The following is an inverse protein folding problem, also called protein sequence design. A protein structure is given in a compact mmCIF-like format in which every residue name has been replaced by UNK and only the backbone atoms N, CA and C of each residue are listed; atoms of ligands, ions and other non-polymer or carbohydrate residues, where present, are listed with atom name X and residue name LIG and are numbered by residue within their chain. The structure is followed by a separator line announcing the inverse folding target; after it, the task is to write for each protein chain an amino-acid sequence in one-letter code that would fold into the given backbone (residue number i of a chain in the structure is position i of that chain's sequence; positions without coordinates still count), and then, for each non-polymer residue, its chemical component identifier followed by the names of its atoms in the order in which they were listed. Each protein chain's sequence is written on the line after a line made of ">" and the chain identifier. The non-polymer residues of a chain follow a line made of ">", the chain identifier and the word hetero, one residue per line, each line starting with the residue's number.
data_IF_693741608780
#
_entry.id   IF_693741608780
#
_cell.length_a   1.000
_cell.length_b   1.000
_cell.length_c   1.000
_cell.angle_alpha   90.00
_cell.angle_beta   90.00
_cell.angle_gamma   90.00
#
_symmetry.space_group_name_H-M   'P 1'
#
loop_
_entity.id
_entity.type
_entity.pdbx_description
1 polymer ?
#
# COMPACT_ATOMS: atom_id res chain seq x y z
N UNK A 1 14.06 5.40 -11.68
CA UNK A 1 13.08 4.80 -11.39
C UNK A 1 12.10 5.01 -12.84
N UNK A 2 11.88 6.21 -13.43
CA UNK A 2 10.79 5.97 -14.28
C UNK A 2 11.81 5.89 -16.10
N UNK A 3 13.05 5.43 -15.94
CA UNK A 3 13.14 4.79 -17.45
C UNK A 3 13.25 3.32 -17.49
N UNK A 4 12.95 2.89 -16.99
CA UNK A 4 13.20 0.86 -17.44
C UNK A 4 11.90 0.34 -17.25
N UNK A 5 10.56 0.63 -16.72
CA UNK A 5 9.64 0.14 -16.31
C UNK A 5 8.20 0.65 -16.59
N UNK A 6 7.99 0.38 -17.79
CA UNK A 6 6.40 0.49 -18.48
C UNK A 6 5.21 -0.08 -17.50
N UNK A 7 5.58 -0.48 -16.61
CA UNK A 7 4.14 -1.00 -15.56
C UNK A 7 5.01 -1.52 -14.37
N UNK A 8 4.42 -0.64 -13.00
CA UNK A 8 4.68 -0.88 -11.71
C UNK A 8 3.49 -2.01 -10.79
N UNK A 9 4.07 -3.01 -9.99
CA UNK A 9 2.89 -3.22 -9.43
C UNK A 9 3.42 -2.45 -7.60
N UNK A 10 2.35 -2.17 -7.00
CA UNK A 10 2.21 -1.65 -5.87
C UNK A 10 1.62 -2.90 -4.70
N UNK A 11 2.68 -3.34 -4.44
CA UNK A 11 2.35 -3.95 -2.76
C UNK A 11 2.12 -3.17 -1.77
N UNK A 12 1.14 -3.51 -0.99
CA UNK A 12 0.78 -2.93 0.19
C UNK A 12 0.50 -4.33 1.31
N UNK A 13 1.48 -4.17 1.99
CA UNK A 13 1.33 -5.08 3.55
C UNK A 13 1.06 -6.69 2.58
N UNK A 14 2.05 -6.96 1.91
CA UNK A 14 1.60 -8.04 1.27
C UNK A 14 0.33 -8.93 0.45
N UNK A 15 -0.68 -7.48 -0.27
CA UNK A 15 -1.33 -7.72 -0.85
C UNK A 15 -1.13 -6.81 -2.13
N UNK A 16 -1.48 -7.40 -3.10
CA UNK A 16 -1.65 -6.12 -4.21
C UNK A 16 -2.48 -5.08 -4.12
N UNK A 17 -2.02 -4.18 -3.64
CA UNK A 17 -3.14 -3.02 -4.06
C UNK A 17 -3.51 -2.09 -5.82
N UNK A 18 -2.80 -2.34 -6.55
CA UNK A 18 -2.49 -1.74 -8.02
C UNK A 18 -1.30 -2.44 -9.07
N UNK A 19 -1.92 -2.77 -9.64
CA UNK A 19 -0.57 -2.56 -10.80
C UNK A 19 -0.94 -2.60 -12.23
N UNK A 20 -0.23 -1.52 -12.69
CA UNK A 20 -0.65 -0.64 -13.88
C UNK A 20 0.51 0.08 -14.48
N UNK A 21 -0.09 1.17 -15.54
CA UNK A 21 0.79 1.90 -16.35
C UNK A 21 2.03 3.31 -14.64
N UNK A 22 3.20 2.95 -15.30
CA UNK A 22 4.27 3.35 -14.11
C UNK A 22 3.73 5.22 -13.81
N UNK A 23 3.22 5.51 -14.55
CA UNK A 23 2.45 7.23 -13.85
C UNK A 23 1.40 7.81 -13.53
N UNK A 24 0.59 6.17 -13.91
CA UNK A 24 -0.89 6.30 -12.61
C UNK A 24 -0.21 5.70 -11.27
N UNK A 25 0.59 4.51 -11.28
CA UNK A 25 0.21 3.77 -10.36
C UNK A 25 1.28 4.65 -9.23
N UNK A 26 2.53 5.59 -10.34
CA UNK A 26 3.47 6.27 -9.23
C UNK A 26 2.61 7.52 -8.70
N UNK A 27 1.69 7.99 -9.60
CA UNK A 27 0.82 9.11 -8.73
C UNK A 27 -0.12 8.75 -7.72
N UNK A 28 -0.60 7.86 -7.94
CA UNK A 28 -1.27 7.44 -6.69
C UNK A 28 -0.68 6.71 -5.49
N UNK A 29 0.40 6.03 -5.77
CA UNK A 29 1.31 6.01 -4.35
C UNK A 29 1.91 7.39 -3.76
N UNK A 30 1.97 8.00 -4.66
CA UNK A 30 2.78 9.75 -4.19
C UNK A 30 1.40 9.94 -3.65
N UNK A 31 0.32 10.28 -4.20
CA UNK A 31 -0.84 10.79 -2.69
C UNK A 31 -0.88 10.28 -1.63
N UNK A 32 -1.03 8.52 -1.62
CA UNK A 32 -0.69 7.62 -0.25
C UNK A 32 0.07 8.33 0.32
N UNK A 33 1.19 8.73 -0.09
CA UNK A 33 2.30 8.86 0.60
C UNK A 33 1.89 10.39 1.15
N UNK A 34 1.93 11.35 0.75
CA UNK A 34 1.19 12.47 1.00
C UNK A 34 0.26 12.26 2.34
N UNK A 35 -0.61 11.88 1.91
CA UNK A 35 -2.00 11.68 2.79
C UNK A 35 -1.31 11.02 4.10
N UNK A 36 -0.58 9.75 4.15
CA UNK A 36 -0.20 8.97 5.25
C UNK A 36 0.68 9.93 5.96
N UNK A 37 1.76 10.75 5.31
CA UNK A 37 2.34 11.55 6.21
C UNK A 37 1.91 12.67 7.05
N UNK A 38 0.34 13.68 6.13
CA UNK A 38 -0.33 14.08 6.75
C UNK A 38 -0.37 13.58 7.87
N UNK A 39 -0.58 12.22 8.19
CA UNK A 39 -1.16 11.90 9.52
C UNK A 39 -0.84 11.71 11.15
N UNK A 40 -1.19 11.79 12.25
CA UNK A 40 -0.41 12.19 13.14
C UNK A 40 0.03 10.89 13.88
N UNK A 41 1.00 10.65 14.81
CA UNK A 41 1.77 9.72 15.07
C UNK A 41 1.08 8.73 15.28
N UNK A 42 0.13 9.21 16.06
CA UNK A 42 -1.17 8.25 16.93
C UNK A 42 -1.43 7.37 15.76
N UNK A 43 -2.38 8.18 14.75
CA UNK A 43 -3.08 7.26 13.56
C UNK A 43 -1.96 6.57 12.63
N UNK A 44 -0.62 6.79 12.63
CA UNK A 44 0.61 6.33 11.82
C UNK A 44 0.57 4.74 12.78
N UNK A 45 0.75 4.99 14.12
CA UNK A 45 0.71 3.86 14.76
C UNK A 45 -0.13 2.83 14.87
N UNK A 46 -1.23 3.52 15.04
CA UNK A 46 -3.00 2.48 14.80
C UNK A 46 -2.74 1.49 13.03
N UNK A 47 -2.51 2.24 12.22
CA UNK A 47 -2.75 1.84 10.75
C UNK A 47 -1.54 0.96 11.07
N UNK A 48 -0.34 1.12 11.07
CA UNK A 48 0.52 0.41 10.91
C UNK A 48 0.01 -1.24 11.84
N UNK A 49 -0.15 -1.11 13.11
CA UNK A 49 -0.63 -2.29 13.68
C UNK A 49 -1.48 -3.12 12.64
N UNK A 50 -3.21 -2.39 12.17
CA UNK A 50 -3.99 -2.60 11.74
C UNK A 50 -3.64 -3.82 10.46
N UNK A 51 -2.81 -2.79 9.54
CA UNK A 51 -2.43 -3.54 8.58
C UNK A 51 -1.39 -4.29 8.65
N UNK A 52 -0.80 -4.85 9.82
CA UNK A 52 0.48 -5.62 10.23
C UNK A 52 -0.77 -6.98 10.52
N UNK A 53 -1.96 -6.81 11.35
CA UNK A 53 -2.53 -7.87 11.91
C UNK A 53 -3.40 -8.41 10.33
N UNK A 54 -3.43 -7.56 9.21
CA UNK A 54 -4.48 -8.05 8.09
C UNK A 54 -3.36 -8.99 7.49
N UNK A 55 -2.07 -8.40 7.28
CA UNK A 55 -1.28 -9.45 6.82
C UNK A 55 -0.99 -10.58 7.37
N UNK A 56 -1.15 -10.68 8.80
CA UNK A 56 -0.68 -12.39 9.72
C UNK A 56 -1.73 -12.85 9.00
N UNK A 57 -3.51 -12.31 9.29
CA UNK A 57 -4.69 -12.90 9.50
C UNK A 57 -5.38 -12.21 7.52
N UNK A 58 -5.08 -12.95 7.00
CA UNK A 58 -5.13 -12.61 5.83
C UNK A 58 -6.67 -12.89 5.48
N UNK A 59 -8.16 -11.68 4.89
CA UNK A 59 -9.11 -12.22 5.13
C UNK A 59 -9.75 -13.74 3.83
N UNK A 60 -8.95 -13.31 3.02
CA UNK A 60 -8.53 -14.77 2.52
C UNK A 60 -8.57 -16.73 2.85
N UNK A 61 -7.65 -16.42 3.93
CA UNK A 61 -7.28 -17.64 4.65
C UNK A 61 -8.13 -17.51 6.31
N UNK A 62 -8.74 -16.96 6.18
CA UNK A 62 -9.85 -17.23 7.45
C UNK A 62 -10.98 -17.60 7.40
N UNK A 63 -11.72 -18.68 6.86
CA UNK A 63 -12.30 -19.38 6.05
C UNK A 63 -12.29 -20.91 5.22
N UNK A 64 -11.23 -21.74 5.31
CA UNK A 64 -10.34 -22.56 5.76
C UNK A 64 -10.43 -23.55 7.03
#
# INVERSE_FOLDING_TARGET
>A
MKKLCDRIMWMHYGSLKMIGEKEEVANFYNEFVKWYNDQSDSFKKTYQTEMKIKQKFPPDKMGK
#
